data_IF_154806518430
#
_entry.id   IF_154806518430
#
_cell.length_a   1.000
_cell.length_b   1.000
_cell.length_c   1.000
_cell.angle_alpha   90.00
_cell.angle_beta   90.00
_cell.angle_gamma   90.00
#
_symmetry.space_group_name_H-M   'P 1'
#
loop_
_entity.id
_entity.type
_entity.pdbx_description
1 polymer ?
#
# COMPACT_ATOMS: atom_id res chain seq x y z
N UNK A 1 21.23 -1.59 -13.36
CA UNK A 1 21.82 -3.18 -13.03
C UNK A 1 20.01 -3.71 -13.00
N UNK A 2 20.12 -4.77 -13.71
CA UNK A 2 18.62 -5.32 -14.28
C UNK A 2 18.17 -6.00 -12.97
N UNK A 3 17.14 -6.21 -12.29
CA UNK A 3 16.91 -6.49 -10.98
C UNK A 3 16.38 -7.64 -11.74
N UNK A 4 16.47 -9.08 -10.81
CA UNK A 4 16.64 -10.14 -10.31
C UNK A 4 15.12 -10.15 -9.85
N UNK A 5 14.02 -10.60 -10.23
CA UNK A 5 12.80 -11.08 -9.75
C UNK A 5 12.99 -11.66 -8.33
N UNK A 6 11.78 -11.58 -7.22
CA UNK A 6 12.38 -12.59 -5.73
C UNK A 6 12.49 -14.18 -6.71
N UNK A 7 13.44 -14.39 -5.65
CA UNK A 7 13.35 -15.86 -6.13
C UNK A 7 12.27 -16.80 -5.81
N UNK A 8 11.38 -17.21 -6.71
CA UNK A 8 10.67 -17.97 -6.14
C UNK A 8 10.92 -19.32 -4.73
N UNK A 9 12.15 -19.28 -4.21
CA UNK A 9 12.15 -20.13 -3.53
C UNK A 9 12.98 -19.50 -1.92
N UNK A 10 12.54 -18.09 -2.08
CA UNK A 10 13.05 -17.10 -1.50
C UNK A 10 11.83 -17.24 0.06
N UNK A 11 12.54 -17.55 1.40
CA UNK A 11 12.04 -18.42 2.82
C UNK A 11 10.57 -16.80 2.39
N UNK A 12 9.45 -17.36 2.81
CA UNK A 12 8.31 -16.45 3.41
C UNK A 12 8.33 -15.80 4.40
N UNK A 13 8.22 -13.94 4.42
CA UNK A 13 8.13 -13.67 5.25
C UNK A 13 7.65 -14.16 6.62
N UNK A 14 8.41 -14.06 8.14
CA UNK A 14 7.19 -13.89 9.45
C UNK A 14 6.84 -12.81 9.63
N UNK A 15 5.52 -13.06 9.87
CA UNK A 15 5.00 -11.51 10.62
C UNK A 15 3.52 -11.65 11.08
N UNK A 16 3.65 -11.60 12.57
CA UNK A 16 2.13 -11.64 13.11
C UNK A 16 0.81 -10.79 12.64
N UNK A 17 -0.23 -11.06 12.14
CA UNK A 17 -1.28 -10.35 11.60
C UNK A 17 -1.35 -8.89 12.48
N UNK A 18 -1.49 -9.17 13.51
CA UNK A 18 -1.19 -7.35 14.42
C UNK A 18 -0.15 -6.77 14.22
N UNK A 19 0.84 -7.64 13.53
CA UNK A 19 2.17 -6.52 13.60
C UNK A 19 1.91 -6.37 12.15
N UNK A 20 1.75 -6.85 10.88
CA UNK A 20 1.45 -6.36 9.77
C UNK A 20 0.34 -5.40 9.59
N UNK A 21 -0.44 -5.33 10.32
CA UNK A 21 -1.89 -4.23 10.62
C UNK A 21 -1.13 -3.16 11.08
N UNK A 22 -0.31 -3.23 12.09
CA UNK A 22 -0.01 -2.09 12.87
C UNK A 22 1.19 -1.27 12.16
N UNK A 23 1.58 -1.97 11.49
CA UNK A 23 3.05 -1.08 10.54
C UNK A 23 1.80 -0.71 9.39
N UNK A 24 0.92 -1.26 8.88
CA UNK A 24 0.15 -0.93 7.39
C UNK A 24 -0.66 0.16 8.09
N UNK A 25 -0.85 0.28 9.41
CA UNK A 25 -1.74 2.12 9.93
C UNK A 25 -0.92 2.85 9.79
N UNK A 26 0.46 2.62 10.44
CA UNK A 26 1.90 4.00 10.38
C UNK A 26 2.17 4.21 9.11
N UNK A 27 2.22 3.48 8.03
CA UNK A 27 2.02 3.73 6.57
C UNK A 27 1.59 4.39 6.16
N UNK A 28 0.15 4.21 6.41
CA UNK A 28 -1.40 5.06 5.92
C UNK A 28 -1.22 6.85 6.40
N UNK A 29 -0.79 6.28 7.63
CA UNK A 29 -0.53 8.02 8.39
C UNK A 29 0.54 8.73 7.85
N UNK A 30 1.63 7.86 7.06
CA UNK A 30 2.57 8.56 7.04
C UNK A 30 2.32 9.42 5.15
N UNK A 31 1.59 8.23 4.92
CA UNK A 31 1.50 9.09 3.55
C UNK A 31 0.73 10.00 3.48
N UNK A 32 -0.27 10.01 4.52
CA UNK A 32 -1.63 11.06 4.38
C UNK A 32 -1.31 12.49 4.97
N UNK A 33 -0.48 12.28 6.17
CA UNK A 33 0.95 13.52 6.20
C UNK A 33 2.31 13.76 5.09
N UNK A 34 2.18 13.23 4.42
CA UNK A 34 2.94 13.58 3.47
C UNK A 34 2.37 14.11 1.94
N UNK A 35 1.17 13.42 2.17
CA UNK A 35 -0.10 14.55 1.02
C UNK A 35 -0.37 15.67 1.70
N UNK A 36 -0.20 15.98 2.99
CA UNK A 36 -1.12 17.37 3.48
C UNK A 36 -2.26 16.72 3.55
N UNK A 37 -3.21 15.70 3.69
CA UNK A 37 -4.13 15.17 4.08
C UNK A 37 -4.29 14.25 5.58
N UNK A 38 -5.66 15.15 5.78
CA UNK A 38 -6.54 14.67 7.13
C UNK A 38 -6.87 13.62 6.93
N UNK A 39 -6.65 12.20 7.76
CA UNK A 39 -7.01 10.90 7.42
C UNK A 39 -8.43 11.24 8.46
N UNK A 40 -9.77 10.74 7.58
CA UNK A 40 -10.97 10.32 7.82
C UNK A 40 -10.61 9.20 8.91
N UNK A 41 -11.70 10.06 9.88
CA UNK A 41 -11.60 9.40 11.69
C UNK A 41 -12.70 7.94 10.97
N UNK A 42 -11.71 6.31 11.50
CA UNK A 42 -12.84 5.30 11.34
C UNK A 42 -12.47 5.07 9.74
N UNK A 43 -11.53 5.37 8.72
CA UNK A 43 -11.41 4.82 7.24
C UNK A 43 -10.37 3.70 7.23
N UNK A 44 -9.87 3.67 8.88
CA UNK A 44 -8.93 2.65 9.13
C UNK A 44 -9.60 0.98 8.66
N UNK A 45 -9.13 0.52 8.25
CA UNK A 45 -9.74 -0.77 7.60
C UNK A 45 -8.65 -1.91 7.41
N UNK A 46 -8.39 -3.20 7.92
CA UNK A 46 -7.52 -4.08 7.54
C UNK A 46 -8.17 -5.43 6.49
N UNK A 47 -7.64 -5.79 5.55
CA UNK A 47 -8.54 -6.96 5.10
C UNK A 47 -7.04 -8.04 4.62
N UNK A 48 -7.41 -9.15 5.87
CA UNK A 48 -6.85 -10.16 5.33
C UNK A 48 -7.28 -11.42 4.25
N UNK A 49 -6.46 -11.92 3.29
CA UNK A 49 -7.29 -12.75 2.54
C UNK A 49 -5.99 -14.19 2.62
N UNK A 50 -6.14 -15.02 2.25
CA UNK A 50 -5.45 -16.49 2.33
C UNK A 50 -4.63 -16.31 1.07
N UNK A 51 -3.21 -16.05 1.05
CA UNK A 51 -2.32 -16.53 -0.21
C UNK A 51 -2.53 -17.74 -0.97
N UNK A 52 -3.35 -17.04 -2.64
CA UNK A 52 -3.80 -18.23 -3.36
C UNK A 52 -2.75 -18.07 -4.30
N UNK A 53 -2.16 -19.06 -4.88
CA UNK A 53 -1.61 -19.49 -6.05
C UNK A 53 -2.13 -19.09 -7.07
N UNK A 54 -1.30 -19.03 -8.88
CA UNK A 54 -1.68 -18.72 -9.75
C UNK A 54 -3.14 -19.54 -10.35
N UNK A 55 -3.21 -21.24 -9.62
CA UNK A 55 -3.87 -21.85 -10.31
C UNK A 55 -5.21 -21.85 -8.92
N UNK A 56 -5.40 -21.15 -8.31
CA UNK A 56 -6.39 -21.62 -7.21
C UNK A 56 -5.66 -21.92 -5.86
N UNK A 57 -4.73 -22.62 -5.91
CA UNK A 57 -3.97 -23.34 -4.39
C UNK A 57 -3.68 -22.31 -3.32
N UNK A 58 -4.35 -22.91 -2.29
CA UNK A 58 -3.99 -22.05 -1.32
C UNK A 58 -3.47 -23.04 -0.28
N UNK A 59 -1.93 -23.05 0.58
CA UNK A 59 -1.97 -23.31 1.63
C UNK A 59 -1.79 -23.78 2.80
N UNK A 60 -2.20 -24.95 3.58
CA UNK A 60 -3.02 -24.89 4.73
C UNK A 60 -2.05 -24.06 6.06
N UNK A 61 -0.68 -23.54 5.82
CA UNK A 61 0.12 -23.00 6.65
C UNK A 61 -0.19 -21.60 7.03
N UNK A 62 -1.28 -21.40 7.24
CA UNK A 62 -1.82 -20.02 7.61
C UNK A 62 -1.10 -18.99 7.18
N UNK A 63 -0.34 -18.68 5.87
CA UNK A 63 -0.08 -17.86 5.09
C UNK A 63 -1.43 -17.04 4.44
N UNK A 64 -0.90 -15.48 4.67
CA UNK A 64 -2.02 -14.56 3.98
C UNK A 64 -1.22 -13.58 3.76
N UNK A 65 -2.25 -12.78 2.79
CA UNK A 65 -2.04 -11.12 2.96
C UNK A 65 -2.52 -9.96 3.19
N UNK A 66 -2.31 -9.15 3.29
CA UNK A 66 -3.00 -7.37 4.31
C UNK A 66 -3.27 -6.77 2.81
N UNK A 67 -4.45 -6.00 2.89
CA UNK A 67 -4.59 -4.60 1.90
C UNK A 67 -5.14 -3.66 3.28
N UNK A 68 -4.60 -2.95 3.43
CA UNK A 68 -5.42 -1.91 4.62
C UNK A 68 -5.49 -0.77 3.46
N UNK A 69 -6.45 -0.11 3.66
CA UNK A 69 -7.62 0.87 3.67
C UNK A 69 -7.21 2.32 4.17
N UNK A 70 -7.29 3.05 4.13
CA UNK A 70 -7.80 4.28 4.81
C UNK A 70 -8.17 5.32 3.89
N UNK A 71 -9.06 6.21 4.02
CA UNK A 71 -9.03 7.50 3.41
C UNK A 71 -8.50 8.95 4.06
N UNK A 72 -8.08 10.17 2.76
CA UNK A 72 -7.63 10.93 3.35
C UNK A 72 -8.67 11.57 2.90
N UNK A 73 -8.69 13.26 3.84
CA UNK A 73 -9.34 14.23 3.22
C UNK A 73 -8.85 15.59 2.68
N UNK A 74 -8.68 15.68 1.50
CA UNK A 74 -7.94 16.51 0.84
C UNK A 74 -8.90 17.46 -0.81
N UNK A 75 -8.70 18.72 -0.13
CA UNK A 75 -9.76 19.40 -1.72
C UNK A 75 -9.21 19.46 -2.89
N UNK A 76 -9.85 18.60 -3.88
CA UNK A 76 -9.79 17.27 -5.02
C UNK A 76 -8.62 18.74 -6.21
N UNK A 77 -8.97 19.86 -5.97
CA UNK A 77 -7.81 20.51 -6.67
C UNK A 77 -6.04 20.59 -6.17
N UNK A 78 -6.23 20.18 -4.56
CA UNK A 78 -4.64 19.47 -4.42
C UNK A 78 -4.51 18.75 -4.24
N UNK A 79 -5.24 17.51 -5.06
CA UNK A 79 -4.98 15.89 -5.44
C UNK A 79 -3.37 16.06 -6.21
N UNK A 80 -3.28 16.78 -7.60
CA UNK A 80 -2.19 16.84 -7.85
C UNK A 80 -0.60 16.88 -7.15
N UNK A 81 -1.01 18.16 -6.67
CA UNK A 81 0.29 18.39 -5.50
C UNK A 81 0.66 17.57 -4.76
N UNK A 82 -0.73 16.92 -3.73
CA UNK A 82 -0.41 15.80 -2.87
C UNK A 82 0.49 14.19 -3.91
N UNK A 83 -0.35 13.75 -4.87
CA UNK A 83 0.63 12.80 -5.31
C UNK A 83 2.06 13.03 -5.93
N UNK A 84 2.15 14.78 -5.92
CA UNK A 84 3.60 14.59 -6.30
C UNK A 84 4.63 14.75 -5.43
N UNK A 85 4.42 15.47 -4.06
CA UNK A 85 4.81 15.28 -2.88
C UNK A 85 4.76 13.98 -2.32
N UNK A 86 4.08 13.09 -2.27
CA UNK A 86 3.89 11.85 -2.75
C UNK A 86 5.17 11.22 -2.80
N UNK A 87 5.24 10.82 -4.36
CA UNK A 87 6.13 11.06 -5.14
C UNK A 87 7.38 11.07 -4.99
N UNK A 88 7.95 12.27 -4.12
CA UNK A 88 8.93 12.77 -3.44
C UNK A 88 9.51 12.32 -2.54
N UNK A 89 8.93 11.97 -1.76
CA UNK A 89 8.70 11.23 -0.45
C UNK A 89 9.27 9.90 -0.43
N UNK A 90 8.56 9.30 -1.32
CA UNK A 90 8.30 7.76 -1.46
C UNK A 90 10.14 7.16 -2.15
N UNK A 91 10.39 8.36 -3.72
CA UNK A 91 11.21 7.57 -3.98
C UNK A 91 12.52 8.15 -2.82
N UNK A 92 12.24 9.34 -2.14
CA UNK A 92 13.71 9.58 -0.77
C UNK A 92 13.57 8.54 -0.14
N UNK A 93 12.58 7.31 0.12
CA UNK A 93 12.58 6.66 1.20
C UNK A 93 12.38 5.12 0.57
N UNK A 94 13.38 5.43 -0.79
CA UNK A 94 13.85 4.10 -1.67
C UNK A 94 12.95 3.32 -2.41
N UNK A 95 11.84 3.61 -2.08
CA UNK A 95 10.59 3.10 -3.18
C UNK A 95 10.56 3.56 -4.83
N UNK A 96 10.69 2.62 -5.15
CA UNK A 96 10.20 2.59 -7.23
C UNK A 96 8.55 3.02 -7.23
N UNK A 97 8.69 4.10 -7.57
CA UNK A 97 6.99 4.24 -8.26
C UNK A 97 6.89 3.83 -9.80
N UNK A 98 5.91 3.30 -9.78
CA UNK A 98 5.56 2.21 -10.71
C UNK A 98 4.03 2.96 -11.79
N UNK A 99 3.35 4.03 -11.72
CA UNK A 99 2.45 4.27 -11.92
C UNK A 99 2.16 5.98 -11.43
N UNK A 100 1.77 6.64 -12.13
CA UNK A 100 1.92 8.43 -11.62
C UNK A 100 0.82 8.94 -12.79
N UNK A 101 0.12 9.66 -12.25
CA UNK A 101 -0.78 10.62 -12.89
C UNK A 101 -1.28 11.44 -12.02
N UNK A 102 -1.56 12.86 -12.52
CA UNK A 102 -2.43 13.98 -11.50
C UNK A 102 -3.75 14.21 -12.31
N UNK A 103 -3.64 14.41 -13.37
CA UNK A 103 -5.10 14.26 -14.14
C UNK A 103 -5.53 13.59 -15.35
N UNK A 104 -7.09 13.37 -15.44
CA UNK A 104 -7.59 12.85 -16.64
C UNK A 104 -8.47 14.51 -17.19
N UNK A 105 -8.36 14.76 -18.70
CA UNK A 105 -9.29 15.76 -19.15
C UNK A 105 -8.95 17.13 -18.98
N UNK A 106 -8.07 17.52 -18.19
CA UNK A 106 -7.90 18.53 -17.77
C UNK A 106 -8.54 18.73 -15.65
N UNK A 107 -9.06 17.52 -15.46
CA UNK A 107 -9.45 17.64 -14.16
C UNK A 107 -8.48 16.88 -13.38
N UNK A 108 -8.84 17.32 -11.58
CA UNK A 108 -7.64 16.51 -10.50
C UNK A 108 -8.43 15.01 -10.94
N UNK A 109 -7.77 13.71 -10.92
CA UNK A 109 -7.35 12.35 -11.15
C UNK A 109 -6.16 11.82 -10.63
N UNK A 110 -5.63 12.28 -9.68
CA UNK A 110 -4.68 11.76 -8.76
C UNK A 110 -4.23 10.21 -8.59
N UNK A 111 -3.13 9.64 -9.35
CA UNK A 111 -3.02 8.10 -9.22
C UNK A 111 -1.81 7.90 -9.11
N UNK A 112 -0.96 7.10 -7.78
CA UNK A 112 0.28 6.87 -7.73
C UNK A 112 0.47 5.68 -7.18
N UNK A 113 1.01 4.42 -7.71
CA UNK A 113 1.48 2.96 -7.42
C UNK A 113 3.52 3.20 -7.04
N UNK A 114 3.62 2.26 -5.98
CA UNK A 114 4.79 2.52 -5.81
C UNK A 114 5.04 1.19 -4.90
N UNK A 115 6.33 1.33 -4.82
CA UNK A 115 6.67 -0.48 -4.37
C UNK A 115 8.44 -0.34 -3.85
N UNK A 116 8.41 -0.78 -3.13
CA UNK A 116 9.93 -0.73 -2.22
C UNK A 116 10.71 -2.04 -2.67
N UNK A 117 11.72 -2.11 -3.26
CA UNK A 117 12.45 -2.73 -3.98
C UNK A 117 12.66 -4.20 -2.84
N UNK A 118 13.63 -3.55 -2.12
CA UNK A 118 13.33 -4.80 -0.68
C UNK A 118 12.27 -5.49 -0.03
N UNK A 119 11.18 -4.35 -0.48
CA UNK A 119 10.24 -4.40 0.73
C UNK A 119 8.89 -5.05 0.24
N UNK A 120 8.13 -6.01 1.33
CA UNK A 120 7.36 -6.47 0.95
C UNK A 120 5.73 -6.22 1.12
N UNK A 121 5.93 -4.49 -0.05
CA UNK A 121 4.56 -4.29 -0.18
C UNK A 121 4.45 -3.44 -1.01
N UNK A 122 3.08 -2.74 -1.74
CA UNK A 122 2.87 -2.73 -2.92
C UNK A 122 1.73 -1.32 -1.68
N UNK A 123 1.88 -0.04 -2.98
CA UNK A 123 1.32 1.31 -2.57
C UNK A 123 0.22 1.66 -3.27
N UNK A 124 -1.13 1.83 -3.32
CA UNK A 124 -2.15 2.72 -4.38
C UNK A 124 -2.46 3.90 -3.11
N UNK A 125 -1.92 5.05 -3.93
CA UNK A 125 -2.62 6.44 -3.87
C UNK A 125 -3.70 6.57 -4.87
N UNK A 126 -5.23 7.16 -4.89
CA UNK A 126 -5.72 7.57 -5.63
C UNK A 126 -6.87 8.41 -5.26
N UNK A 127 -7.26 9.24 -6.24
CA UNK A 127 -8.47 9.89 -5.99
C UNK A 127 -9.80 9.62 -5.47
N UNK A 128 -10.68 9.11 -4.86
CA UNK A 128 -11.44 8.46 -4.80
C UNK A 128 -13.03 9.02 -4.73
N UNK A 129 -12.90 8.40 -6.47
CA UNK A 129 -14.59 8.43 -6.91
C UNK A 129 -14.90 9.89 -7.05
N UNK A 130 -13.86 11.23 -8.08
CA UNK A 130 -13.86 12.24 -7.94
C UNK A 130 -13.79 12.93 -7.23
N UNK A 131 -14.02 12.97 -5.33
CA UNK A 131 -14.44 13.88 -4.58
C UNK A 131 -13.31 14.23 -3.79
N UNK A 132 -13.22 14.70 -2.58
CA UNK A 132 -11.85 15.34 -1.92
C UNK A 132 -11.34 13.99 -0.94
N UNK A 133 -11.71 13.07 -1.37
CA UNK A 133 -11.12 11.92 -0.80
C UNK A 133 -9.73 11.48 -1.40
N UNK A 134 -8.80 10.99 -0.78
CA UNK A 134 -7.47 10.50 -0.99
C UNK A 134 -7.59 9.21 -1.09
N UNK A 135 -7.53 7.94 -1.56
CA UNK A 135 -7.72 6.90 -0.93
C UNK A 135 -6.52 6.26 -0.99
N UNK A 136 -6.09 5.67 0.22
CA UNK A 136 -4.58 5.36 1.01
C UNK A 136 -4.54 3.95 1.05
N UNK A 137 -4.25 3.20 0.17
CA UNK A 137 -3.84 1.56 0.36
C UNK A 137 -2.73 1.31 0.38
N UNK A 138 -2.15 0.17 1.44
CA UNK A 138 -0.95 -0.56 1.56
C UNK A 138 -1.63 -1.87 1.69
N UNK A 139 -0.39 -2.48 0.44
CA UNK A 139 -0.47 -4.33 0.53
C UNK A 139 0.70 -4.80 0.72
N UNK A 140 1.01 -6.22 1.13
CA UNK A 140 1.94 -6.89 1.56
C UNK A 140 1.82 -8.06 0.62
N UNK A 141 2.84 -8.47 0.32
CA UNK A 141 3.22 -9.90 -0.17
C UNK A 141 2.88 -10.87 0.34
N UNK A 142 2.69 -11.84 0.18
CA UNK A 142 2.47 -13.31 0.88
C UNK A 142 3.38 -13.38 2.69
N UNK A 143 2.78 -13.32 3.45
CA UNK A 143 3.53 -13.23 4.54
C UNK A 143 2.95 -14.73 5.42
N UNK A 144 4.19 -15.07 6.22
CA UNK A 144 3.85 -16.36 7.10
C UNK A 144 3.68 -15.94 8.30
N UNK A 145 2.09 -16.11 9.18
CA UNK A 145 2.31 -16.02 10.64
C UNK A 145 3.36 -16.69 11.29
N UNK A 146 3.77 -16.02 12.62
CA UNK A 146 4.47 -17.04 13.27
C UNK A 146 4.14 -18.05 13.95
N UNK A 147 4.64 -19.14 13.83
CA UNK A 147 4.60 -20.33 14.73
C UNK A 147 4.12 -20.38 16.07
N UNK A 148 2.99 -20.50 16.38
CA UNK A 148 2.24 -20.98 18.00
C UNK A 148 3.56 -21.82 18.66
N UNK A 149 3.70 -21.31 20.08
CA UNK A 149 4.46 -22.20 20.54
C UNK A 149 3.92 -23.49 21.17
N UNK A 150 4.07 -24.06 20.78
CA UNK A 150 3.50 -25.54 21.49
C UNK A 150 3.43 -25.34 22.65
#
# INVERSE_FOLDING_TARGET
MPRTPPDPDEPLPVMARSDAESWARELTAYLARSAGATLAPGSSRPFFSPCTGRNGETAGDGRYTLAHHADGTLPAARHPAAVRALRAALERDGFTVTAYRETVDGRPDALLYARHPAGRYFLDVGTGGGTDRLALTVRTRCLLPPAEPS
#
